data_IF_513988513559
#
_entry.id   IF_513988513559
#
_cell.length_a   1.000
_cell.length_b   1.000
_cell.length_c   1.000
_cell.angle_alpha   90.00
_cell.angle_beta   90.00
_cell.angle_gamma   90.00
#
_symmetry.space_group_name_H-M   'P 1'
#
loop_
_entity.id
_entity.type
_entity.pdbx_description
1 polymer ?
#
# COMPACT_ATOMS: atom_id res chain seq x y z
N UNK A 1 -13.57 -9.45 -26.73
CA UNK A 1 -12.71 -9.07 -25.69
C UNK A 1 -13.79 -7.96 -24.52
N UNK A 2 -13.87 -7.77 -23.53
CA UNK A 2 -14.42 -6.85 -22.72
C UNK A 2 -13.19 -5.43 -22.62
N UNK A 3 -14.51 -4.70 -23.44
CA UNK A 3 -13.84 -3.22 -23.21
C UNK A 3 -13.77 -2.13 -22.30
N UNK A 4 -12.44 -2.61 -20.96
CA UNK A 4 -12.20 -1.98 -20.04
C UNK A 4 -11.45 -0.61 -19.87
N UNK A 5 -12.88 0.74 -20.08
CA UNK A 5 -12.65 1.88 -20.48
C UNK A 5 -11.95 2.74 -19.53
N UNK A 6 -11.84 2.19 -18.26
CA UNK A 6 -10.86 3.02 -16.92
C UNK A 6 -9.48 2.17 -16.64
N UNK A 7 -9.16 1.44 -17.68
CA UNK A 7 -7.61 0.46 -17.37
C UNK A 7 -6.38 1.26 -18.16
N UNK A 8 -5.67 1.97 -17.54
CA UNK A 8 -4.28 2.35 -17.70
C UNK A 8 -3.67 1.81 -17.63
N UNK A 9 -2.39 1.80 -18.95
CA UNK A 9 -1.36 0.64 -19.20
C UNK A 9 -0.45 1.87 -18.67
N UNK A 10 0.63 1.94 -17.65
CA UNK A 10 2.29 2.81 -17.73
C UNK A 10 2.89 1.79 -17.58
N UNK A 11 4.33 2.59 -17.99
CA UNK A 11 5.73 1.41 -17.85
C UNK A 11 6.83 2.44 -17.16
N UNK A 12 7.44 1.99 -16.30
CA UNK A 12 9.03 2.66 -15.80
C UNK A 12 9.72 2.39 -16.90
N UNK A 13 10.47 3.02 -17.75
CA UNK A 13 11.21 2.81 -18.68
C UNK A 13 12.51 3.33 -18.06
N UNK A 14 13.33 2.05 -17.00
CA UNK A 14 14.68 2.56 -16.09
C UNK A 14 15.24 1.56 -16.72
N UNK A 15 16.48 2.54 -17.36
CA UNK A 15 17.76 1.79 -17.95
C UNK A 15 18.56 0.80 -16.84
N UNK A 16 18.70 1.01 -15.73
CA UNK A 16 18.84 0.15 -14.65
C UNK A 16 18.63 -0.92 -14.15
N UNK A 17 17.37 -0.89 -14.15
CA UNK A 17 16.51 -2.43 -14.12
C UNK A 17 17.21 -3.93 -14.29
N UNK A 18 17.76 -4.79 -13.10
CA UNK A 18 18.10 -6.05 -13.37
C UNK A 18 19.65 -5.82 -13.20
N UNK A 19 20.81 -4.92 -12.44
CA UNK A 19 21.40 -5.19 -12.23
C UNK A 19 21.84 -5.87 -10.59
N UNK A 20 22.44 -7.13 -10.34
CA UNK A 20 22.47 -7.68 -9.49
C UNK A 20 22.77 -6.45 -7.99
N UNK A 21 22.04 -7.02 -7.04
CA UNK A 21 22.53 -6.37 -5.55
C UNK A 21 21.67 -5.30 -5.53
N UNK A 22 20.36 -4.70 -6.71
CA UNK A 22 20.00 -3.22 -6.57
C UNK A 22 18.78 -3.61 -6.59
N UNK A 23 18.37 -4.66 -6.17
CA UNK A 23 16.21 -5.29 -6.41
C UNK A 23 15.78 -4.05 -5.44
N UNK A 24 15.96 -3.70 -4.53
CA UNK A 24 15.15 -2.51 -3.37
C UNK A 24 15.09 -1.41 -3.91
N UNK A 25 16.48 -1.07 -4.62
CA UNK A 25 16.21 0.16 -5.27
C UNK A 25 15.73 0.11 -6.53
N UNK A 26 15.52 -0.79 -7.06
CA UNK A 26 15.11 -0.29 -8.28
C UNK A 26 13.01 -0.45 -8.18
N UNK A 27 13.19 -1.41 -7.41
CA UNK A 27 12.17 -1.34 -5.90
C UNK A 27 11.45 0.16 -5.80
N UNK A 28 12.27 0.96 -5.18
CA UNK A 28 11.95 1.82 -4.22
C UNK A 28 11.65 3.13 -5.62
N UNK A 29 12.75 2.96 -6.61
CA UNK A 29 12.77 4.11 -7.72
C UNK A 29 11.14 3.93 -8.58
N UNK A 30 10.92 2.46 -8.45
CA UNK A 30 9.61 1.97 -9.17
C UNK A 30 8.35 2.86 -8.26
N UNK A 31 8.35 2.43 -7.66
CA UNK A 31 7.40 3.02 -6.52
C UNK A 31 7.30 4.70 -6.92
N UNK A 32 8.05 5.04 -6.50
CA UNK A 32 8.12 6.50 -6.33
C UNK A 32 7.53 7.33 -7.95
N UNK A 33 8.61 6.35 -9.10
CA UNK A 33 7.47 7.11 -10.49
C UNK A 33 6.47 6.59 -10.35
N UNK A 34 6.32 5.63 -10.40
CA UNK A 34 3.77 5.12 -10.00
C UNK A 34 3.55 6.59 -9.23
N UNK A 35 3.80 6.30 -8.42
CA UNK A 35 2.77 7.07 -7.19
C UNK A 35 3.01 9.02 -7.53
N UNK A 36 4.27 9.25 -8.17
CA UNK A 36 4.37 10.54 -8.88
C UNK A 36 3.30 10.73 -10.48
N UNK A 37 3.42 9.86 -10.84
CA UNK A 37 2.17 9.67 -12.40
C UNK A 37 1.06 9.67 -11.66
N UNK A 38 0.54 9.03 -11.35
CA UNK A 38 -0.90 8.50 -10.70
C UNK A 38 -1.00 9.61 -9.71
N UNK A 39 -0.54 9.97 -8.59
CA UNK A 39 -0.97 11.16 -7.74
C UNK A 39 -0.91 12.58 -8.21
N UNK A 40 -0.30 12.70 -9.24
CA UNK A 40 -0.19 13.99 -10.19
C UNK A 40 -1.75 14.11 -10.57
N UNK A 41 -2.76 13.59 -10.62
CA UNK A 41 -4.25 13.49 -11.54
C UNK A 41 -5.18 13.19 -10.50
N UNK A 42 -4.76 12.29 -9.26
CA UNK A 42 -6.13 11.61 -8.64
C UNK A 42 -5.61 12.24 -7.12
N UNK A 43 -6.13 12.69 -6.30
CA UNK A 43 -6.39 12.81 -5.20
C UNK A 43 -6.01 11.81 -4.00
N UNK A 44 -6.30 10.68 -4.71
CA UNK A 44 -5.26 9.17 -3.60
C UNK A 44 -5.31 7.88 -4.52
N UNK A 45 -4.66 7.81 -4.39
CA UNK A 45 -4.27 5.96 -5.00
C UNK A 45 -4.50 4.71 -3.93
N UNK A 46 -4.86 3.74 -4.18
CA UNK A 46 -4.76 2.30 -3.74
C UNK A 46 -3.70 1.54 -4.70
N UNK A 47 -2.65 0.94 -4.06
CA UNK A 47 -1.76 0.45 -4.09
C UNK A 47 -1.45 -1.30 -3.72
N UNK A 48 -1.56 -1.87 -5.03
CA UNK A 48 -1.21 -3.35 -4.83
C UNK A 48 -0.14 -3.73 -5.12
N UNK A 49 0.34 -4.70 -4.60
CA UNK A 49 1.38 -5.48 -5.52
C UNK A 49 1.05 -6.84 -6.45
N UNK A 50 1.87 -7.48 -7.14
CA UNK A 50 1.00 -8.32 -8.11
C UNK A 50 0.82 -9.43 -7.69
N UNK A 51 1.58 -10.04 -6.65
CA UNK A 51 1.02 -11.03 -5.76
C UNK A 51 0.23 -11.23 -4.68
N UNK A 52 -0.40 -10.03 -4.08
CA UNK A 52 -1.42 -9.98 -3.76
C UNK A 52 -2.94 -10.37 -4.48
N UNK A 53 -3.26 -11.36 -3.63
CA UNK A 53 -4.75 -11.86 -3.80
C UNK A 53 -5.58 -10.95 -2.97
N UNK A 54 -6.67 -10.22 -4.02
CA UNK A 54 -7.74 -8.71 -2.76
C UNK A 54 -8.89 -9.78 -2.98
N UNK A 55 -9.56 -9.28 -1.71
CA UNK A 55 -10.76 -9.81 -0.91
C UNK A 55 -12.33 -9.42 -1.98
N UNK A 56 -13.16 -9.91 -1.87
CA UNK A 56 -14.45 -9.55 -2.74
C UNK A 56 -14.91 -7.99 -1.95
N UNK A 57 -14.87 -8.11 -0.76
CA UNK A 57 -15.03 -6.14 -0.39
C UNK A 57 -14.16 -5.21 -0.23
N UNK A 58 -12.58 -5.55 -1.24
CA UNK A 58 -11.49 -4.73 -1.08
C UNK A 58 -12.07 -3.00 -1.60
N UNK A 59 -12.48 -2.82 -2.52
CA UNK A 59 -13.08 -1.98 -2.87
C UNK A 59 -14.02 -1.19 -2.33
N UNK A 60 -15.04 -1.82 -1.91
CA UNK A 60 -16.32 -1.01 -0.57
C UNK A 60 -15.43 -0.53 0.98
N UNK A 61 -14.56 -1.78 1.14
CA UNK A 61 -13.80 -1.21 2.17
C UNK A 61 -12.85 -0.05 2.32
N UNK A 62 -12.38 0.22 0.83
CA UNK A 62 -11.60 1.58 0.62
C UNK A 62 -12.78 2.67 0.80
N UNK A 63 -13.35 2.37 0.07
CA UNK A 63 -14.46 3.45 -0.09
C UNK A 63 -15.28 4.08 1.17
N UNK A 64 -15.60 2.96 1.89
CA UNK A 64 -16.56 3.31 3.41
C UNK A 64 -14.81 3.89 4.39
N UNK A 65 -14.01 3.47 4.62
CA UNK A 65 -12.92 3.83 5.06
C UNK A 65 -12.07 5.13 4.98
N UNK A 66 -12.00 5.60 3.67
CA UNK A 66 -11.93 6.73 2.85
C UNK A 66 -12.23 8.02 3.79
N UNK A 67 -13.63 8.25 4.17
CA UNK A 67 -13.97 8.83 5.04
C UNK A 67 -13.48 9.28 5.97
N UNK A 68 -12.62 8.75 6.60
CA UNK A 68 -11.69 8.70 7.99
C UNK A 68 -10.85 9.27 7.76
N UNK A 69 -9.88 8.34 6.33
CA UNK A 69 -8.56 9.29 6.04
C UNK A 69 -8.49 10.83 5.51
N UNK A 70 -9.99 11.36 5.29
CA UNK A 70 -10.19 12.89 4.96
C UNK A 70 -10.59 13.68 5.81
N UNK A 71 -10.76 12.97 6.79
CA UNK A 71 -11.57 13.58 7.78
C UNK A 71 -10.51 13.75 9.03
N UNK A 72 -9.72 12.80 9.59
CA UNK A 72 -8.85 12.92 10.37
C UNK A 72 -7.42 13.19 9.88
N UNK A 73 -7.15 13.98 10.96
CA UNK A 73 -4.99 14.55 9.94
C UNK A 73 -4.52 13.77 10.28
N UNK A 74 -4.81 12.98 11.47
CA UNK A 74 -4.00 12.13 12.27
C UNK A 74 -3.64 10.85 11.48
N UNK A 75 -4.63 10.37 10.92
CA UNK A 75 -4.87 9.06 9.94
C UNK A 75 -3.77 9.82 8.44
N UNK A 76 -2.72 8.77 8.37
CA UNK A 76 -2.25 8.89 7.10
C UNK A 76 -2.18 8.08 5.72
N UNK A 77 -2.47 6.75 6.35
CA UNK A 77 -3.13 5.63 5.12
C UNK A 77 -4.33 4.67 5.72
N UNK A 78 -4.60 3.67 4.75
CA UNK A 78 -5.42 2.81 4.97
C UNK A 78 -4.44 1.48 4.69
N UNK A 79 -4.77 0.63 5.27
CA UNK A 79 -4.17 -0.78 4.68
C UNK A 79 -5.38 -2.01 4.85
N UNK A 80 -5.44 -2.93 4.38
CA UNK A 80 -5.67 -3.64 3.94
C UNK A 80 -5.42 -4.94 4.70
N UNK A 81 -4.25 -4.67 5.63
CA UNK A 81 -3.41 -5.94 5.93
C UNK A 81 -3.77 -6.14 7.46
N UNK A 82 -3.31 -7.07 7.56
CA UNK A 82 -3.28 -7.11 9.57
C UNK A 82 -2.20 -8.07 9.62
N UNK A 83 -0.99 -7.34 10.12
CA UNK A 83 0.27 -8.13 10.47
C UNK A 83 0.25 -9.39 11.25
N UNK A 84 -0.90 -9.35 12.17
CA UNK A 84 -1.47 -10.63 12.94
C UNK A 84 -2.79 -11.07 12.93
N UNK A 85 -3.02 -11.50 11.08
CA UNK A 85 -4.47 -11.53 10.93
C UNK A 85 -4.20 -13.16 10.20
N UNK A 86 -3.73 -13.86 11.14
CA UNK A 86 -3.52 -15.32 11.31
C UNK A 86 -5.09 -16.17 11.44
N UNK A 87 -5.75 -16.62 10.91
CA UNK A 87 -7.08 -17.53 11.45
C UNK A 87 -7.20 -17.74 12.35
N UNK A 88 -6.19 -18.05 13.39
CA UNK A 88 -6.69 -18.52 14.62
C UNK A 88 -6.18 -17.29 16.07
N UNK A 89 -5.91 -15.91 15.27
CA UNK A 89 -5.44 -15.10 15.73
C UNK A 89 -6.85 -13.77 15.98
N UNK A 90 -7.31 -13.74 14.81
CA UNK A 90 -8.82 -13.15 14.60
C UNK A 90 -10.14 -13.30 15.18
N UNK A 91 -10.97 -12.60 15.03
CA UNK A 91 -12.48 -13.19 15.29
C UNK A 91 -13.20 -12.78 13.55
N UNK A 92 -13.24 -14.43 13.30
CA UNK A 92 -13.84 -14.27 11.54
C UNK A 92 -15.29 -13.65 11.79
N UNK A 93 -15.81 -13.54 13.00
CA UNK A 93 -17.47 -13.09 13.37
C UNK A 93 -17.34 -11.64 13.32
N UNK A 94 -16.56 -10.38 12.89
CA UNK A 94 -16.04 -9.69 13.10
C UNK A 94 -15.37 -8.58 11.88
N UNK A 95 -16.31 -8.90 10.56
CA UNK A 95 -15.06 -8.63 9.76
C UNK A 95 -15.00 -7.45 9.35
N UNK A 96 -16.19 -6.72 9.77
CA UNK A 96 -16.51 -4.91 10.14
C UNK A 96 -15.38 -4.36 10.83
N UNK A 97 -14.76 -5.30 11.67
CA UNK A 97 -13.70 -4.56 12.98
C UNK A 97 -12.97 -3.74 12.64
N UNK A 98 -12.79 -2.41 12.77
CA UNK A 98 -11.44 -1.25 12.21
C UNK A 98 -10.40 -1.70 13.92
N UNK A 99 -9.20 -1.30 13.41
CA UNK A 99 -8.05 -0.46 14.11
C UNK A 99 -7.34 0.60 13.38
N UNK A 100 -6.51 1.43 14.79
CA UNK A 100 -5.71 2.48 14.11
C UNK A 100 -4.75 1.82 15.05
N UNK A 101 -3.27 2.14 13.75
CA UNK A 101 -2.16 0.98 14.46
C UNK A 101 -0.73 2.14 14.10
N UNK A 102 0.01 2.42 14.48
CA UNK A 102 1.23 2.92 14.64
C UNK A 102 2.39 2.41 13.61
N UNK A 103 2.05 1.14 13.59
CA UNK A 103 2.78 0.29 12.38
C UNK A 103 2.52 0.47 10.67
N UNK A 104 3.16 1.20 9.30
CA UNK A 104 2.88 0.97 8.74
C UNK A 104 2.90 -0.42 7.78
N UNK A 105 1.66 -1.07 7.63
CA UNK A 105 1.55 -1.90 6.81
C UNK A 105 1.61 -2.62 5.84
N UNK A 106 1.56 -1.48 4.68
CA UNK A 106 1.44 -1.66 3.40
C UNK A 106 0.51 -2.55 2.63
N UNK A 107 1.01 -3.82 1.69
CA UNK A 107 0.29 -4.56 1.34
C UNK A 107 -1.52 -4.82 0.90
N UNK A 108 -1.40 -3.79 0.06
CA UNK A 108 -2.86 -3.38 -0.23
C UNK A 108 -3.06 -2.22 0.12
N UNK A 109 -2.93 -0.65 -0.01
CA UNK A 109 -2.89 0.30 1.11
C UNK A 109 -3.01 1.59 -0.09
N UNK A 110 -3.74 2.64 1.00
CA UNK A 110 -4.56 3.76 -0.03
C UNK A 110 -3.84 4.77 1.09
N UNK A 111 -3.46 5.60 0.03
CA UNK A 111 -2.95 7.50 0.49
C UNK A 111 -3.23 8.69 -0.36
N UNK A 112 -3.30 9.65 0.57
CA UNK A 112 -3.91 10.79 -0.37
C UNK A 112 -2.45 11.48 -1.29
N UNK A 113 -2.89 12.30 -2.15
CA UNK A 113 -1.91 13.27 -2.97
C UNK A 113 -0.83 14.02 -2.00
N UNK A 114 -1.24 14.89 -0.89
CA UNK A 114 -0.73 15.56 -0.03
C UNK A 114 0.33 14.90 0.72
N UNK A 115 -0.20 13.83 1.32
CA UNK A 115 0.92 13.10 2.24
C UNK A 115 2.00 12.52 1.02
N UNK A 116 1.45 11.98 -0.24
CA UNK A 116 2.59 11.43 -1.49
C UNK A 116 3.43 12.96 -1.32
N UNK A 117 3.01 13.88 -1.76
CA UNK A 117 3.59 15.49 -1.95
C UNK A 117 4.92 15.35 -0.90
N UNK A 118 4.79 15.39 0.63
CA UNK A 118 5.20 15.14 1.63
C UNK A 118 6.55 14.14 1.86
N UNK A 119 6.08 13.17 1.60
CA UNK A 119 6.72 12.04 1.20
C UNK A 119 8.33 11.69 0.22
N UNK A 120 7.48 12.46 -1.10
CA UNK A 120 8.53 12.22 -2.04
C UNK A 120 9.67 13.05 -2.05
N UNK A 121 9.45 14.27 -1.42
CA UNK A 121 10.72 14.61 -0.83
C UNK A 121 11.90 14.25 -0.55
N UNK A 122 11.47 13.26 0.53
CA UNK A 122 13.05 12.52 1.23
C UNK A 122 12.54 11.05 1.07
N UNK A 123 12.16 11.17 -0.63
CA UNK A 123 12.11 9.09 -0.91
C UNK A 123 13.26 8.67 -0.56
N UNK A 124 13.89 7.48 -0.16
CA UNK A 124 14.85 6.54 -0.34
C UNK A 124 15.38 6.22 -1.57
N UNK A 125 16.47 5.73 -1.14
CA UNK A 125 17.26 5.00 -2.37
C UNK A 125 16.88 3.78 -2.90
N UNK A 126 16.70 3.18 -1.30
CA UNK A 126 16.28 1.76 -0.71
C UNK A 126 15.51 1.46 -0.34
N UNK A 127 14.60 0.44 0.03
CA UNK A 127 13.66 0.03 1.75
C UNK A 127 12.60 0.99 1.85
N UNK A 128 11.93 1.52 0.90
CA UNK A 128 11.33 2.39 0.82
C UNK A 128 9.72 2.42 2.14
N UNK A 129 9.36 0.99 1.92
CA UNK A 129 8.43 0.74 3.18
C UNK A 129 9.03 0.97 4.70
N UNK A 130 10.81 0.49 4.94
CA UNK A 130 11.32 0.84 6.18
C UNK A 130 11.37 2.55 6.27
N UNK A 131 11.90 3.15 5.54
CA UNK A 131 11.67 4.71 5.38
C UNK A 131 9.90 4.82 6.30
N UNK A 132 8.70 4.37 5.27
CA UNK A 132 7.51 4.97 5.68
C UNK A 132 7.43 4.84 7.17
N UNK A 133 7.94 3.30 8.47
CA UNK A 133 7.96 3.26 9.32
C UNK A 133 8.87 4.18 10.28
N UNK A 134 10.07 5.18 9.47
CA UNK A 134 10.66 5.84 10.47
C UNK A 134 10.03 7.04 11.16
N UNK A 135 9.95 7.85 12.40
CA UNK A 135 9.08 8.53 12.52
C UNK A 135 9.31 9.86 11.54
N UNK A 136 10.16 9.92 11.23
CA UNK A 136 10.55 11.23 10.29
C UNK A 136 9.32 11.49 9.08
N UNK A 137 8.96 10.09 8.68
CA UNK A 137 8.14 9.96 7.73
C UNK A 137 6.37 10.06 8.11
N UNK A 138 6.64 8.89 9.15
CA UNK A 138 5.05 9.02 10.00
C UNK A 138 4.43 9.88 10.96
N UNK A 139 5.38 10.89 11.13
CA UNK A 139 5.04 12.11 12.27
C UNK A 139 3.76 12.16 13.05
N UNK A 140 4.34 10.73 14.06
CA UNK A 140 2.68 10.38 14.66
C UNK A 140 1.80 10.32 14.37
N UNK A 141 1.27 9.79 12.84
CA UNK A 141 0.21 9.54 12.37
C UNK A 141 0.31 8.12 12.37
N UNK A 142 -0.96 7.83 12.43
CA UNK A 142 -1.28 6.09 12.33
C UNK A 142 -2.11 5.84 11.05
N UNK A 143 -2.20 4.25 10.06
CA UNK A 143 -3.01 3.66 9.71
C UNK A 143 -4.34 3.33 10.33
N UNK A 144 -5.46 3.37 9.18
CA UNK A 144 -6.09 2.18 10.31
C UNK A 144 -5.93 0.96 9.21
N UNK A 145 -6.53 -0.24 10.04
CA UNK A 145 -6.68 -2.48 9.67
C UNK A 145 -7.04 -2.64 10.03
N UNK A 146 -8.06 -3.70 9.17
CA UNK A 146 -9.08 -4.06 9.59
C UNK A 146 -8.76 -5.65 10.75
N UNK A 147 -9.62 -6.30 11.01
CA UNK A 147 -9.49 -6.99 12.01
C UNK A 147 -8.92 -8.36 11.58
N UNK A 148 -10.05 -8.52 9.70
CA UNK A 148 -9.44 -9.86 8.87
C UNK A 148 -8.99 -9.06 7.69
N UNK A 149 -7.70 -9.18 7.12
CA UNK A 149 -7.47 -8.66 5.95
C UNK A 149 -8.06 -9.07 4.80
N UNK A 150 -7.97 -7.92 4.14
CA UNK A 150 -8.64 -7.37 2.92
C UNK A 150 -7.52 -8.36 1.59
N UNK A 151 -6.02 -8.53 1.91
CA UNK A 151 -5.10 -8.99 0.98
C UNK A 151 -4.80 -9.79 1.42
N UNK A 152 -4.38 -11.07 0.40
CA UNK A 152 -3.14 -12.31 1.04
C UNK A 152 -1.91 -12.12 -0.35
N UNK A 153 -1.03 -12.51 0.50
CA UNK A 153 -0.04 -13.14 -0.15
C UNK A 153 -0.40 -14.26 -1.00
N UNK A 154 -0.42 -14.21 -2.49
CA UNK A 154 -0.38 -15.34 -3.21
C UNK A 154 0.87 -16.08 -3.45
N UNK A 155 1.30 -17.04 -2.62
CA UNK A 155 2.96 -17.51 -2.32
C UNK A 155 2.83 -18.69 -3.62
N UNK A 156 1.52 -18.50 -4.85
CA UNK A 156 2.32 -19.32 -6.27
C UNK A 156 2.75 -18.64 -7.21
N UNK A 157 2.58 -16.59 -6.65
CA UNK A 157 3.10 -15.71 -7.59
C UNK A 157 4.56 -14.76 -6.81
N UNK A 158 4.37 -15.04 -5.59
CA UNK A 158 5.52 -14.72 -5.16
C UNK A 158 6.80 -15.14 -5.39
N UNK A 159 8.11 -14.29 -5.67
CA UNK A 159 9.33 -14.49 -5.61
C UNK A 159 9.94 -14.61 -4.00
N UNK A 160 10.95 -15.64 -4.34
CA UNK A 160 12.17 -15.58 -3.40
C UNK A 160 12.55 -14.72 -2.34
N UNK A 161 11.86 -13.47 -2.62
CA UNK A 161 12.13 -12.09 -1.84
C UNK A 161 11.37 -11.50 -1.15
N UNK A 162 9.61 -12.21 -1.28
CA UNK A 162 8.53 -12.33 -0.63
C UNK A 162 8.79 -12.88 0.88
N UNK A 163 8.87 -12.25 2.27
CA UNK A 163 8.79 -12.67 3.87
C UNK A 163 7.09 -13.60 4.15
N UNK A 164 7.91 -14.86 3.96
CA UNK A 164 7.06 -15.82 4.09
C UNK A 164 6.22 -16.22 5.23
#
# INVERSE_FOLDING_TARGET
MRDFKNIHFIQHQSSSVGQKGKAYHNIAAHYKWALDSVLANFSAAIITEDDLDIAEDFFSYFEATRKLLDADPTIWCISAWNDNGGNRLVDNNKPDLLYRTDFFPGLGWMIKANVWEELTQKWPAAYWDDFMRTPEARKNRVCIRPEVSRTRHNNRLAGKGSSK
#
